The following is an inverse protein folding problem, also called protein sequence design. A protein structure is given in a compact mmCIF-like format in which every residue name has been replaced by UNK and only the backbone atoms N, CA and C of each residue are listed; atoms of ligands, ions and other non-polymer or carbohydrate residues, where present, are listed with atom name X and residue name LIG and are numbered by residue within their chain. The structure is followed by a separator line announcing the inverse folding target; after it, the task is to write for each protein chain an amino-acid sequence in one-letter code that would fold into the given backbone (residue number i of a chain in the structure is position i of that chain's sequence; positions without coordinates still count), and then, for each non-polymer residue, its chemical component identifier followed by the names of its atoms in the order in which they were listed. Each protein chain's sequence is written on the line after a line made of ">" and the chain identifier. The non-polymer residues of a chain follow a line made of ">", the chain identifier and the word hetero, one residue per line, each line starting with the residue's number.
data_IF_027997106031
#
_entry.id   IF_027997106031
#
_cell.length_a   1.000
_cell.length_b   1.000
_cell.length_c   1.000
_cell.angle_alpha   90.00
_cell.angle_beta   90.00
_cell.angle_gamma   90.00
#
_symmetry.space_group_name_H-M   'P 1'
#
loop_
_entity.id
_entity.type
_entity.pdbx_description
1 polymer ?
#
# COMPACT_ATOMS: atom_id res chain seq x y z
N UNK A 1 -2.33 20.11 -1.90
CA UNK A 1 -3.11 20.23 -0.67
C UNK A 1 -4.44 20.97 -0.57
N UNK A 2 -5.34 21.09 -0.43
CA UNK A 2 -6.89 22.14 0.03
C UNK A 2 -7.23 21.85 1.24
N UNK A 3 -7.06 22.68 1.82
CA UNK A 3 -7.77 23.55 3.01
C UNK A 3 -9.51 23.89 3.04
N UNK A 4 -10.63 23.34 3.08
CA UNK A 4 -11.81 24.04 2.98
C UNK A 4 -12.17 24.46 4.26
N UNK A 5 -12.61 25.97 4.03
CA UNK A 5 -13.59 26.61 5.54
C UNK A 5 -14.80 26.31 5.26
N UNK A 6 -15.59 25.37 6.30
CA UNK A 6 -17.27 25.96 6.45
C UNK A 6 -17.77 25.89 7.40
N UNK A 7 -18.74 26.76 6.61
CA UNK A 7 -19.62 27.60 8.14
C UNK A 7 -20.69 26.70 8.72
N UNK A 8 -20.83 25.41 8.35
CA UNK A 8 -21.70 24.65 9.09
C UNK A 8 -21.12 23.66 9.94
N UNK A 9 -19.68 23.58 10.08
CA UNK A 9 -18.86 22.87 10.95
C UNK A 9 -18.63 23.78 11.93
N UNK A 10 -18.72 23.80 13.43
CA UNK A 10 -18.47 24.38 14.58
C UNK A 10 -16.93 23.52 15.16
N UNK A 11 -16.52 22.97 15.28
CA UNK A 11 -15.51 22.62 16.54
C UNK A 11 -14.37 21.46 15.77
N UNK A 12 -15.27 20.77 14.63
CA UNK A 12 -14.87 19.16 13.98
C UNK A 12 -13.59 19.61 13.14
N UNK A 13 -13.00 19.29 13.02
CA UNK A 13 -11.46 19.47 12.44
C UNK A 13 -11.30 18.00 11.75
N UNK A 14 -11.44 17.53 10.37
CA UNK A 14 -11.50 16.14 9.53
C UNK A 14 -9.80 16.61 8.22
N UNK A 15 -9.53 15.25 7.90
CA UNK A 15 -8.58 15.27 6.82
C UNK A 15 -8.44 14.15 6.77
N UNK A 16 -8.42 13.75 5.29
CA UNK A 16 -8.36 12.51 4.15
C UNK A 16 -7.46 12.89 2.85
N UNK A 17 -6.77 11.69 2.37
CA UNK A 17 -6.57 12.02 0.79
C UNK A 17 -7.89 11.87 -0.22
N UNK A 18 -7.39 12.60 -0.92
CA UNK A 18 -8.73 12.67 -2.32
C UNK A 18 -7.20 12.27 -3.58
N UNK A 19 -6.77 10.95 -4.24
CA UNK A 19 -5.88 10.96 -4.52
C UNK A 19 -4.32 11.19 -4.10
N UNK A 20 -4.05 12.12 -4.89
CA UNK A 20 -2.53 13.01 -4.32
C UNK A 20 -2.84 14.09 -3.33
N UNK A 21 -3.71 14.26 -3.69
CA UNK A 21 -4.40 15.88 -2.78
C UNK A 21 -4.85 15.04 -1.50
N UNK A 22 -4.11 16.17 -0.05
CA UNK A 22 -4.66 15.75 0.79
C UNK A 22 -5.94 17.12 1.42
N UNK A 23 -6.85 16.36 1.38
CA UNK A 23 -8.03 17.32 1.83
C UNK A 23 -8.11 18.04 3.19
N UNK A 24 -8.42 18.87 3.89
CA UNK A 24 -8.53 19.58 4.74
C UNK A 24 -9.78 20.21 5.57
N UNK A 25 -10.74 19.84 6.14
CA UNK A 25 -11.98 20.41 6.43
C UNK A 25 -12.11 21.14 7.80
N UNK A 26 -12.30 22.02 8.06
CA UNK A 26 -12.14 23.11 8.94
C UNK A 26 -13.33 24.12 9.59
N UNK A 27 -13.45 24.47 10.79
CA UNK A 27 -14.48 25.61 10.93
C UNK A 27 -14.26 26.62 9.99
N UNK A 28 -14.96 27.47 9.78
CA UNK A 28 -15.15 28.82 9.19
C UNK A 28 -14.20 30.02 10.38
N UNK A 29 -14.72 29.24 11.45
CA UNK A 29 -14.01 30.32 12.56
C UNK A 29 -12.89 29.84 13.28
N UNK A 30 -12.52 29.14 12.83
CA UNK A 30 -10.92 28.69 13.24
C UNK A 30 -9.84 29.87 12.72
N UNK A 31 -9.09 30.48 13.77
CA UNK A 31 -8.24 31.77 13.64
C UNK A 31 -7.68 31.30 12.85
N UNK A 32 -6.29 32.08 12.05
CA UNK A 32 -5.91 31.47 11.03
C UNK A 32 -4.17 31.64 11.78
N UNK A 33 -3.88 32.39 12.46
CA UNK A 33 -2.52 31.97 13.73
C UNK A 33 -2.74 30.50 14.15
N UNK A 34 -3.97 30.00 14.69
CA UNK A 34 -4.12 28.22 14.74
C UNK A 34 -4.24 27.45 13.61
N UNK A 35 -4.37 27.89 12.40
CA UNK A 35 -4.32 26.78 11.01
C UNK A 35 -3.01 26.11 10.59
N UNK A 36 -2.10 26.41 11.08
CA UNK A 36 -1.28 25.50 10.65
C UNK A 36 -0.60 24.83 11.14
N UNK A 37 -0.80 24.84 12.46
CA UNK A 37 -0.49 23.86 13.70
C UNK A 37 -1.85 23.09 13.50
N UNK A 38 -2.46 23.21 13.24
CA UNK A 38 -4.22 22.14 13.00
C UNK A 38 -3.69 21.27 12.05
N UNK A 39 -3.27 22.34 10.57
CA UNK A 39 -2.88 21.36 9.27
C UNK A 39 -1.58 20.47 10.03
N UNK A 40 -0.97 21.08 10.29
CA UNK A 40 0.55 19.99 10.49
C UNK A 40 0.19 18.63 11.71
N UNK A 41 -0.85 18.82 12.56
CA UNK A 41 -1.18 17.90 13.20
C UNK A 41 -2.04 17.01 12.07
N UNK A 42 -3.00 17.04 11.78
CA UNK A 42 -3.98 16.68 10.65
C UNK A 42 -3.20 15.59 9.69
N UNK A 43 -2.11 16.22 9.23
CA UNK A 43 -1.20 15.61 8.10
C UNK A 43 -0.56 14.62 8.71
N UNK A 44 0.49 14.80 9.87
CA UNK A 44 1.19 13.93 10.44
C UNK A 44 0.09 12.75 11.37
N UNK A 45 -1.20 12.62 11.40
CA UNK A 45 -2.10 11.85 11.74
C UNK A 45 -2.20 10.90 10.40
N UNK A 46 -2.54 11.40 9.37
CA UNK A 46 -3.06 11.17 7.81
C UNK A 46 -1.56 10.34 7.95
N UNK A 47 -0.42 10.93 7.79
CA UNK A 47 0.45 10.15 7.35
C UNK A 47 1.08 8.89 8.44
N UNK A 48 0.61 8.96 9.67
CA UNK A 48 0.78 7.66 10.45
C UNK A 48 -0.15 6.76 10.25
N UNK A 49 -1.39 6.99 9.75
CA UNK A 49 -2.34 6.10 9.48
C UNK A 49 -2.04 5.26 8.02
N UNK A 50 -1.58 6.00 6.96
CA UNK A 50 -1.11 5.81 5.53
C UNK A 50 0.11 4.81 5.85
N UNK A 51 1.36 5.25 6.70
CA UNK A 51 2.20 4.29 7.08
C UNK A 51 2.23 2.97 7.52
N UNK A 52 0.47 2.97 8.55
CA UNK A 52 0.05 1.88 9.00
C UNK A 52 -0.74 1.10 7.59
N UNK A 53 -1.14 1.63 6.94
CA UNK A 53 -1.85 0.68 5.33
C UNK A 53 -0.51 0.71 4.73
N UNK A 54 0.40 1.08 4.66
CA UNK A 54 1.20 0.34 3.58
C UNK A 54 1.69 -0.85 3.85
N UNK A 55 1.43 -1.93 2.95
CA UNK A 55 1.51 -3.36 3.19
C UNK A 55 3.28 -3.23 3.76
N UNK A 56 3.35 -4.22 5.08
CA UNK A 56 4.28 -4.01 5.06
C UNK A 56 5.19 -5.60 4.59
N UNK A 57 6.41 -6.19 4.58
CA UNK A 57 7.17 -7.13 4.06
C UNK A 57 6.28 -8.84 4.58
N UNK A 58 5.79 -8.70 6.02
CA UNK A 58 5.03 -9.61 6.58
C UNK A 58 3.76 -9.60 6.10
N UNK A 59 2.91 -8.70 6.09
CA UNK A 59 1.75 -8.32 5.01
C UNK A 59 1.41 -9.36 4.32
N UNK A 60 2.52 -8.36 3.34
CA UNK A 60 3.04 -9.33 2.15
C UNK A 60 2.82 -10.97 1.90
N UNK A 61 4.04 -11.28 2.65
CA UNK A 61 3.52 -12.72 3.16
C UNK A 61 2.70 -13.56 3.37
N UNK A 62 2.13 -12.86 4.29
CA UNK A 62 0.80 -13.76 5.47
C UNK A 62 -0.41 -13.57 4.06
N UNK A 63 -0.33 -12.66 2.82
CA UNK A 63 -1.29 -12.87 2.14
C UNK A 63 -0.68 -13.69 0.76
N UNK A 64 0.54 -13.98 0.75
CA UNK A 64 1.00 -14.65 -0.51
C UNK A 64 0.44 -16.33 -0.16
N UNK A 65 1.24 -16.29 1.11
CA UNK A 65 0.50 -17.68 1.91
C UNK A 65 -0.60 -17.82 1.48
N UNK A 66 -1.76 -17.17 1.93
CA UNK A 66 -3.00 -17.31 1.57
C UNK A 66 -3.42 -17.34 0.11
N UNK A 67 -2.99 -16.45 -0.93
CA UNK A 67 -2.84 -16.98 -2.17
C UNK A 67 -2.86 -18.32 -2.82
N UNK A 68 -1.80 -18.58 -1.91
CA UNK A 68 -0.78 -20.05 -2.34
C UNK A 68 -1.93 -20.87 -1.87
N UNK A 69 -2.33 -21.30 -0.63
CA UNK A 69 -3.20 -22.33 -0.17
C UNK A 69 -4.06 -22.41 -1.17
N UNK A 70 -5.49 -21.10 -1.09
CA UNK A 70 -6.52 -21.03 -1.67
C UNK A 70 -6.31 -21.22 -3.42
N UNK A 71 -5.07 -20.87 -4.23
CA UNK A 71 -5.29 -21.26 -5.57
C UNK A 71 -4.43 -21.73 -6.07
N UNK A 72 -3.23 -22.76 -5.58
CA UNK A 72 -2.28 -23.10 -6.04
C UNK A 72 -2.53 -24.49 -5.93
N UNK A 73 -3.47 -24.72 -4.50
CA UNK A 73 -3.38 -26.33 -4.20
C UNK A 73 -2.55 -26.96 -4.34
N UNK A 74 -1.39 -26.78 -3.79
CA UNK A 74 -0.45 -27.32 -3.90
C UNK A 74 0.53 -26.89 -2.40
N UNK A 75 1.52 -27.48 -1.80
CA UNK A 75 2.19 -27.05 -0.28
C UNK A 75 3.55 -26.34 -1.08
N UNK A 76 3.97 -24.88 -0.87
CA UNK A 76 4.65 -24.63 -1.06
C UNK A 76 5.93 -24.70 -0.06
N UNK A 77 7.27 -25.27 -0.39
CA UNK A 77 8.12 -24.73 0.51
C UNK A 77 8.63 -23.48 0.79
N UNK A 78 8.62 -23.57 1.96
CA UNK A 78 9.39 -22.26 2.94
C UNK A 78 10.06 -20.93 1.67
N UNK A 79 9.30 -19.99 1.49
CA UNK A 79 9.45 -18.66 0.90
C UNK A 79 9.89 -17.19 0.87
N UNK A 80 10.64 -16.40 0.33
CA UNK A 80 10.35 -15.04 0.67
C UNK A 80 10.07 -13.96 -0.17
N UNK A 81 9.39 -13.02 0.35
CA UNK A 81 8.34 -12.43 0.10
C UNK A 81 8.97 -10.56 0.06
N UNK A 82 9.13 -9.90 -0.70
CA UNK A 82 9.36 -8.80 0.34
C UNK A 82 9.13 -7.26 -1.12
N UNK A 83 9.13 -6.21 -0.69
CA UNK A 83 8.65 -5.05 -1.81
C UNK A 83 10.01 -4.49 -1.70
N UNK A 84 10.39 -3.78 -3.08
CA UNK A 84 11.56 -3.50 -3.11
C UNK A 84 10.95 -2.13 -4.47
N UNK A 85 12.06 -1.42 -4.16
CA UNK A 85 12.20 0.43 -4.47
C UNK A 85 12.70 -0.21 -5.46
N UNK A 86 13.49 -0.80 -6.08
CA UNK A 86 14.57 -0.90 -7.31
C UNK A 86 13.65 -1.51 -8.70
N UNK A 87 12.81 -2.18 -8.76
CA UNK A 87 12.30 -3.09 -9.78
C UNK A 87 11.35 -1.91 -10.70
N UNK A 88 12.33 -1.45 -11.83
CA UNK A 88 11.47 -0.08 -12.72
C UNK A 88 10.76 -0.22 -14.01
N UNK A 89 11.64 -1.70 -14.68
CA UNK A 89 10.87 -2.65 -16.09
C UNK A 89 9.84 -3.35 -15.45
N UNK A 90 9.94 -4.11 -14.25
CA UNK A 90 9.04 -5.24 -13.93
C UNK A 90 7.85 -4.41 -12.90
N UNK A 91 6.99 -5.48 -12.58
CA UNK A 91 5.91 -5.18 -10.94
C UNK A 91 6.37 -6.31 -10.51
N UNK A 92 7.06 -7.68 -10.48
CA UNK A 92 7.26 -8.85 -9.86
C UNK A 92 8.52 -9.36 -10.65
N UNK A 93 9.28 -10.28 -9.32
CA UNK A 93 10.02 -11.12 -10.30
C UNK A 93 10.36 -12.41 -8.92
N UNK A 94 10.45 -13.55 -9.42
CA UNK A 94 11.03 -14.53 -8.90
C UNK A 94 12.15 -14.68 -9.10
N UNK A 95 12.95 -15.90 -7.65
CA UNK A 95 14.22 -16.17 -8.10
C UNK A 95 13.98 -17.61 -7.45
N UNK A 96 13.77 -18.51 -8.31
CA UNK A 96 13.59 -20.28 -8.13
C UNK A 96 14.31 -20.62 -6.96
N UNK A 97 16.14 -20.63 -7.25
CA UNK A 97 17.05 -21.12 -6.90
C UNK A 97 16.90 -20.90 -5.47
N UNK A 98 16.28 -19.41 -4.76
CA UNK A 98 16.36 -19.31 -3.66
C UNK A 98 15.01 -18.67 -3.10
N UNK A 99 14.00 -19.17 -3.54
CA UNK A 99 12.21 -18.91 -3.67
C UNK A 99 12.32 -17.75 -2.85
N UNK A 100 13.03 -17.25 -3.75
CA UNK A 100 12.70 -15.29 -3.03
C UNK A 100 11.92 -14.92 -4.19
N UNK A 101 10.85 -13.92 -3.48
CA UNK A 101 10.00 -13.26 -4.75
C UNK A 101 10.18 -11.87 -4.28
N UNK A 102 10.23 -10.72 -5.06
CA UNK A 102 10.37 -8.99 -4.99
C UNK A 102 9.40 -8.66 -6.16
N UNK A 103 8.49 -7.99 -4.97
CA UNK A 103 7.51 -6.82 -5.61
C UNK A 103 7.70 -5.49 -5.76
N UNK A 104 7.22 -4.88 -6.45
CA UNK A 104 7.57 -3.51 -6.87
C UNK A 104 6.49 -2.54 -5.87
N UNK A 105 7.49 -2.08 -5.21
CA UNK A 105 6.57 -0.77 -4.06
C UNK A 105 5.48 0.11 -5.16
N UNK A 106 5.64 0.05 -6.57
CA UNK A 106 4.94 0.64 -7.17
C UNK A 106 3.41 0.20 -7.30
N UNK A 107 3.29 -1.10 -6.80
CA UNK A 107 2.05 -1.41 -6.59
C UNK A 107 1.19 -1.60 -5.26
N UNK A 108 2.05 -0.85 -4.28
CA UNK A 108 1.17 -0.40 -2.94
C UNK A 108 0.34 0.41 -2.80
N UNK A 109 0.22 1.37 -4.17
CA UNK A 109 -0.77 2.10 -4.33
C UNK A 109 -1.93 1.81 -5.25
N UNK A 110 -1.71 0.37 -5.99
CA UNK A 110 -2.81 0.02 -6.74
C UNK A 110 -3.71 -1.16 -6.15
N UNK A 111 -4.99 -1.24 -6.79
CA UNK A 111 -5.85 -2.28 -5.73
C UNK A 111 -5.46 -3.13 -5.70
N UNK A 112 -6.28 -4.28 -4.65
CA UNK A 112 -5.74 -5.33 -4.11
C UNK A 112 -5.64 -6.53 -4.90
N UNK A 113 -6.50 -6.57 -6.06
CA UNK A 113 -6.42 -7.07 -7.09
C UNK A 113 -5.67 -7.46 -7.92
N UNK A 114 -5.07 -6.19 -8.47
CA UNK A 114 -3.66 -6.01 -9.01
C UNK A 114 -2.70 -6.36 -8.05
N UNK A 115 -2.42 -6.21 -6.84
CA UNK A 115 -1.36 -7.04 -6.12
C UNK A 115 -1.27 -8.43 -6.08
N UNK A 116 -1.97 -8.99 -5.60
CA UNK A 116 -2.87 -10.23 -5.40
C UNK A 116 -2.42 -11.37 -6.76
N UNK A 117 -2.97 -10.71 -8.13
CA UNK A 117 -2.44 -11.09 -9.53
C UNK A 117 -1.08 -11.37 -9.75
N UNK A 118 -0.17 -10.12 -9.43
CA UNK A 118 1.29 -10.13 -9.28
C UNK A 118 2.06 -10.93 -8.80
N UNK A 119 1.71 -11.11 -7.36
CA UNK A 119 2.00 -11.96 -5.79
C UNK A 119 1.74 -13.82 -6.85
N UNK A 120 0.34 -13.90 -7.20
CA UNK A 120 -0.20 -15.40 -7.58
C UNK A 120 1.17 -15.78 -8.82
N UNK A 121 1.62 -15.16 -9.90
CA UNK A 121 2.06 -14.79 -10.94
C UNK A 121 3.41 -15.18 -10.36
N UNK A 122 4.09 -14.64 -9.69
CA UNK A 122 5.53 -14.83 -9.30
C UNK A 122 5.55 -16.31 -8.11
N UNK A 123 4.29 -16.88 -7.43
CA UNK A 123 4.50 -18.02 -6.87
C UNK A 123 4.15 -18.99 -7.82
N UNK A 124 3.60 -18.88 -9.13
CA UNK A 124 3.28 -19.92 -10.23
C UNK A 124 4.73 -20.03 -10.46
N UNK A 125 5.61 -19.15 -10.68
CA UNK A 125 7.02 -19.33 -11.21
C UNK A 125 8.08 -19.89 -10.28
N UNK A 126 7.63 -19.78 -8.97
CA UNK A 126 8.27 -20.57 -7.98
C UNK A 126 8.44 -22.23 -8.17
N UNK A 127 7.18 -22.36 -8.51
CA UNK A 127 6.47 -24.06 -9.05
C UNK A 127 7.08 -24.49 -10.20
N UNK A 128 6.57 -23.68 -11.21
CA UNK A 128 6.92 -23.80 -12.64
C UNK A 128 8.04 -22.58 -13.13
N UNK A 129 9.60 -23.06 -12.86
CA UNK A 129 9.82 -21.79 -13.45
C UNK A 129 10.17 -21.48 -14.63
N UNK A 130 9.68 -22.26 -15.80
CA UNK A 130 9.44 -22.24 -17.44
C UNK A 130 7.83 -21.56 -17.37
N UNK A 131 7.64 -20.33 -17.42
CA UNK A 131 6.78 -19.97 -18.26
C UNK A 131 6.81 -18.64 -19.70
N UNK A 132 7.90 -18.50 -20.05
CA UNK A 132 8.26 -18.02 -20.87
C UNK A 132 7.01 -17.61 -21.71
N UNK A 133 6.17 -17.14 -22.30
CA UNK A 133 5.69 -16.97 -23.51
C UNK A 133 6.11 -16.15 -24.60
#
# INVERSE_FOLDING_TARGET
>A
MDIRRSKRRRRTVSAYRDGETVVILMPASTPRSQEQEIVDEMVQRLDRTDARQKPSDEALLERAQFLASKYLKTTLDPFSIRWVTNQQSRWGSCTPTDRSIRISHRLQSMPQFVVDYVVLHELAHLLVPDHSA
#
